data_IF_175546694248
#
_entry.id   IF_175546694248
#
_cell.length_a   1.000
_cell.length_b   1.000
_cell.length_c   1.000
_cell.angle_alpha   90.00
_cell.angle_beta   90.00
_cell.angle_gamma   90.00
#
_symmetry.space_group_name_H-M   'P 1'
#
loop_
_entity.id
_entity.type
_entity.pdbx_description
1 polymer ?
#
# COMPACT_ATOMS: atom_id res chain seq x y z
N UNK A 1 -0.37 1.44 -1.67
CA UNK A 1 -1.45 1.25 -2.56
C UNK A 1 -2.76 1.33 -2.51
N UNK A 2 -2.97 1.70 -0.65
CA UNK A 2 -4.24 2.42 -0.51
C UNK A 2 -5.06 3.44 -1.22
N UNK A 3 -4.12 4.70 -1.37
CA UNK A 3 -4.52 5.98 -1.63
C UNK A 3 -4.58 6.08 -3.28
N UNK A 4 -4.09 4.72 -4.22
CA UNK A 4 -3.88 4.55 -5.02
C UNK A 4 -5.31 3.71 -5.51
N UNK A 5 -5.68 2.64 -4.86
CA UNK A 5 -6.97 2.12 -4.54
C UNK A 5 -8.33 3.22 -4.74
N UNK A 6 -8.09 4.19 -3.80
CA UNK A 6 -9.27 5.39 -3.52
C UNK A 6 -8.91 5.77 -4.69
N UNK A 7 -8.06 6.35 -5.44
CA UNK A 7 -8.45 7.42 -6.63
C UNK A 7 -8.67 5.95 -7.85
N UNK A 8 -8.20 4.69 -7.78
CA UNK A 8 -9.35 4.20 -9.10
C UNK A 8 -10.24 4.28 -8.69
N UNK A 9 -11.16 4.31 -7.54
CA UNK A 9 -12.58 4.34 -7.32
C UNK A 9 -12.96 5.25 -7.63
N UNK A 10 -12.45 6.71 -7.88
CA UNK A 10 -12.74 7.95 -8.58
C UNK A 10 -13.10 7.62 -9.98
N UNK A 11 -12.27 6.99 -10.97
CA UNK A 11 -12.46 6.66 -12.17
C UNK A 11 -13.01 5.62 -12.35
N UNK A 12 -13.36 4.42 -11.75
CA UNK A 12 -14.06 3.71 -12.26
C UNK A 12 -15.42 3.66 -11.77
N UNK A 13 -16.38 2.85 -13.19
CA UNK A 13 -17.61 2.76 -12.47
C UNK A 13 -18.11 2.13 -11.04
N UNK A 14 -19.49 2.59 -10.69
CA UNK A 14 -19.80 2.68 -9.25
C UNK A 14 -19.63 1.45 -9.07
N UNK A 15 -20.10 0.23 -9.43
CA UNK A 15 -19.79 -1.28 -9.21
C UNK A 15 -18.34 -1.63 -8.68
N UNK A 16 -17.22 -1.11 -9.58
CA UNK A 16 -15.62 -1.50 -9.66
C UNK A 16 -15.28 -0.47 -8.49
N UNK A 17 -15.58 0.57 -8.54
CA UNK A 17 -15.89 1.97 -7.34
C UNK A 17 -15.86 1.27 -5.91
N UNK A 18 -16.98 1.13 -5.89
CA UNK A 18 -17.21 0.14 -4.61
C UNK A 18 -16.35 -1.11 -4.25
N UNK A 19 -15.56 -1.68 -5.30
CA UNK A 19 -14.86 -2.68 -5.06
C UNK A 19 -13.21 -2.05 -4.91
N UNK A 20 -12.52 -1.02 -5.55
CA UNK A 20 -11.54 -0.67 -5.36
C UNK A 20 -12.21 -0.26 -3.86
N UNK A 21 -12.85 0.85 -2.89
CA UNK A 21 -12.83 1.62 -1.87
C UNK A 21 -12.71 -0.09 -0.99
N UNK A 22 -13.09 -0.99 -1.17
CA UNK A 22 -13.35 -1.84 -0.12
C UNK A 22 -12.18 -2.55 -0.33
N UNK A 23 -11.17 -2.62 -1.36
CA UNK A 23 -9.69 -3.10 -1.35
C UNK A 23 -8.97 -2.04 0.24
N UNK A 24 -8.71 -0.89 -0.73
CA UNK A 24 -8.44 0.02 0.18
C UNK A 24 -8.74 0.20 1.70
N UNK A 25 -9.34 -0.08 2.11
CA UNK A 25 -9.87 -0.24 3.70
C UNK A 25 -8.94 -1.74 3.87
N UNK A 26 -9.19 -2.69 3.26
CA UNK A 26 -8.68 -3.75 3.49
C UNK A 26 -7.36 -3.80 3.64
N UNK A 27 -6.70 -2.79 2.71
CA UNK A 27 -5.33 -2.67 2.98
C UNK A 27 -4.83 -1.66 3.93
N UNK A 28 -5.60 -1.07 4.51
CA UNK A 28 -6.17 0.00 6.03
C UNK A 28 -5.73 -0.63 6.87
N UNK A 29 -6.75 -1.47 7.01
CA UNK A 29 -6.74 -2.65 8.54
C UNK A 29 -5.57 -3.72 8.42
N UNK A 30 -5.04 -4.30 7.36
CA UNK A 30 -3.81 -4.81 7.31
C UNK A 30 -2.76 -3.86 8.15
N UNK A 31 -2.73 -2.67 7.27
CA UNK A 31 -1.51 -1.70 7.92
C UNK A 31 -1.71 -1.27 9.35
N UNK A 32 -2.44 -0.90 9.83
CA UNK A 32 -2.89 -0.96 11.30
C UNK A 32 -2.70 -2.12 11.73
N UNK A 33 -3.08 -3.51 11.97
CA UNK A 33 -2.57 -4.61 12.23
C UNK A 33 -1.11 -4.57 12.73
N UNK A 34 -0.11 -4.28 11.30
CA UNK A 34 1.57 -4.25 11.87
C UNK A 34 2.22 -3.00 12.31
N UNK A 35 1.49 -1.88 12.67
CA UNK A 35 1.99 -0.80 13.22
C UNK A 35 1.43 0.12 13.02
N UNK A 36 1.21 1.47 13.76
CA UNK A 36 0.33 2.47 13.95
C UNK A 36 0.32 3.17 12.68
N UNK A 37 -0.38 3.75 12.35
CA UNK A 37 -0.75 4.57 10.94
C UNK A 37 -0.61 6.51 11.27
N UNK A 38 0.14 7.03 10.42
CA UNK A 38 0.03 8.27 10.33
C UNK A 38 -0.97 9.44 9.46
N UNK A 39 -1.93 8.33 8.88
CA UNK A 39 -2.49 8.77 8.12
C UNK A 39 -4.13 9.76 8.47
N UNK A 40 -4.52 9.27 9.70
CA UNK A 40 -5.95 9.87 10.13
C UNK A 40 -5.45 10.71 11.26
N UNK A 41 -4.37 11.43 11.63
CA UNK A 41 -4.18 12.97 12.31
C UNK A 41 -3.67 11.86 13.58
N UNK A 42 -2.79 11.20 13.34
CA UNK A 42 -1.50 11.10 14.69
C UNK A 42 -2.63 9.80 15.99
N UNK A 43 -3.56 9.36 15.84
CA UNK A 43 -4.66 9.12 16.53
C UNK A 43 -3.28 7.35 16.79
N UNK A 44 -2.62 7.94 17.79
CA UNK A 44 -2.01 6.61 18.43
C UNK A 44 -2.94 5.63 19.19
N UNK A 45 -3.37 4.78 18.73
CA UNK A 45 -4.05 3.70 19.31
C UNK A 45 -3.23 3.10 20.46
N UNK A 46 -4.23 3.64 21.83
CA UNK A 46 -2.93 3.12 23.01
C UNK A 46 -2.67 1.77 22.88
N UNK A 47 -3.48 1.02 22.38
CA UNK A 47 -2.86 -0.65 21.89
C UNK A 47 -1.56 -0.17 20.87
N UNK A 48 -0.78 -1.35 21.46
CA UNK A 48 0.31 -1.85 21.00
C UNK A 48 0.21 -2.36 19.67
N UNK A 49 0.94 -1.85 18.71
CA UNK A 49 0.67 -2.55 17.39
C UNK A 49 1.92 -4.07 16.93
N UNK A 50 2.07 -4.83 15.94
CA UNK A 50 2.28 -5.79 16.03
C UNK A 50 3.99 -5.77 15.88
N UNK A 51 4.70 -4.56 15.26
CA UNK A 51 5.62 -4.03 15.40
C UNK A 51 6.72 -3.61 16.65
N UNK A 52 5.33 -3.17 17.62
CA UNK A 52 5.80 -2.66 19.09
C UNK A 52 6.24 -3.74 19.59
N UNK A 53 4.92 -4.84 19.71
CA UNK A 53 4.96 -5.68 20.55
C UNK A 53 6.30 -6.58 20.37
N UNK A 54 6.84 -7.03 18.76
CA UNK A 54 8.16 -7.24 18.65
C UNK A 54 9.11 -6.69 19.10
N UNK A 55 9.58 -5.26 18.82
CA UNK A 55 10.31 -4.55 19.55
C UNK A 55 10.75 -4.70 21.06
N UNK A 56 9.20 -4.87 21.48
CA UNK A 56 9.22 -4.94 23.14
C UNK A 56 10.14 -6.32 23.63
N UNK A 57 9.57 -7.55 22.85
CA UNK A 57 9.53 -8.97 22.97
C UNK A 57 11.28 -8.71 22.77
N UNK A 58 11.77 -8.42 21.69
CA UNK A 58 13.43 -8.45 21.50
C UNK A 58 14.21 -8.01 22.71
N UNK A 59 13.46 -6.66 23.18
CA UNK A 59 14.38 -6.18 23.98
C UNK A 59 14.04 -6.68 25.59
N UNK A 60 13.48 -7.57 25.79
CA UNK A 60 12.91 -8.31 26.90
C UNK A 60 14.23 -9.67 26.69
N UNK A 61 14.17 -10.47 25.64
CA UNK A 61 15.09 -11.36 25.37
C UNK A 61 17.00 -11.15 25.14
N UNK A 62 17.05 -9.58 25.02
CA UNK A 62 18.22 -9.29 24.91
C UNK A 62 19.13 -9.00 26.64
N UNK A 63 18.08 -8.53 27.08
CA UNK A 63 18.47 -8.48 28.25
C UNK A 63 18.69 -9.30 29.08
N UNK A 64 18.17 -10.87 28.85
CA UNK A 64 18.08 -11.55 29.91
C UNK A 64 19.55 -13.06 29.50
N UNK A 65 20.45 -13.24 30.33
CA UNK A 65 21.09 -13.87 30.53
C UNK A 65 21.23 -15.46 30.38
N UNK A 66 19.81 -15.65 30.73
CA UNK A 66 19.57 -17.28 31.00
C UNK A 66 18.69 -18.39 29.83
N UNK A 67 18.31 -19.14 29.66
CA UNK A 67 17.45 -19.87 29.04
C UNK A 67 16.17 -19.35 28.71
N UNK A 68 15.30 -19.29 28.17
CA UNK A 68 13.72 -18.14 27.64
C UNK A 68 13.28 -18.65 28.70
N UNK A 69 12.32 -18.34 29.47
CA UNK A 69 10.88 -18.55 30.11
C UNK A 69 10.22 -19.19 29.44
N UNK A 70 9.07 -20.21 30.25
CA UNK A 70 8.07 -20.29 29.35
C UNK A 70 7.06 -19.72 28.98
N UNK A 71 7.21 -18.60 29.99
CA UNK A 71 6.08 -17.35 29.44
C UNK A 71 7.15 -16.81 28.44
N UNK A 72 7.96 -16.50 28.16
CA UNK A 72 8.61 -15.96 26.95
C UNK A 72 8.27 -16.94 25.83
N UNK A 73 8.73 -18.15 25.47
CA UNK A 73 8.42 -19.08 24.28
C UNK A 73 6.95 -18.88 24.03
N UNK A 74 5.70 -18.93 25.27
CA UNK A 74 4.59 -18.77 24.89
C UNK A 74 4.32 -17.21 24.15
N UNK A 75 4.95 -16.31 24.14
CA UNK A 75 4.77 -14.84 23.81
C UNK A 75 5.33 -15.27 22.32
N UNK A 76 6.20 -15.29 22.04
CA UNK A 76 6.94 -15.33 21.22
C UNK A 76 6.22 -17.03 19.96
N UNK A 77 5.94 -17.60 20.07
CA UNK A 77 4.50 -18.65 19.65
C UNK A 77 3.08 -17.84 19.25
N UNK A 78 2.68 -16.79 20.04
CA UNK A 78 1.93 -15.92 19.74
C UNK A 78 2.32 -14.82 18.92
N UNK A 79 3.19 -14.29 18.92
CA UNK A 79 3.49 -13.08 18.07
C UNK A 79 3.74 -13.39 16.77
N UNK A 80 4.47 -14.85 16.61
CA UNK A 80 4.87 -15.71 15.30
C UNK A 80 3.00 -15.58 14.57
N UNK A 81 2.08 -16.33 15.15
CA UNK A 81 1.35 -16.70 15.01
C UNK A 81 0.83 -15.55 13.96
N UNK A 82 0.57 -14.44 14.69
CA UNK A 82 0.27 -12.59 14.36
C UNK A 82 0.77 -12.92 13.43
N UNK A 83 2.00 -12.87 13.28
CA UNK A 83 2.65 -12.60 11.95
C UNK A 83 2.52 -13.08 11.11
N UNK A 84 2.68 -14.59 11.09
CA UNK A 84 1.89 -15.95 10.09
C UNK A 84 0.37 -15.12 9.41
N UNK A 85 -0.35 -15.05 10.25
CA UNK A 85 -1.97 -14.33 9.94
C UNK A 85 -1.75 -13.09 8.81
N UNK A 86 -0.89 -11.76 9.31
CA UNK A 86 -0.52 -11.14 8.39
C UNK A 86 -0.08 -11.18 7.36
N UNK A 87 0.81 -11.94 7.37
CA UNK A 87 1.29 -12.51 5.97
C UNK A 87 0.30 -13.02 5.14
N UNK A 88 -0.71 -14.08 5.42
CA UNK A 88 -1.35 -14.67 5.07
C UNK A 88 -2.78 -13.65 4.40
N UNK A 89 -2.74 -12.76 5.06
CA UNK A 89 -3.96 -11.99 5.05
C UNK A 89 -3.31 -10.99 3.61
N UNK A 90 -2.16 -10.68 3.51
CA UNK A 90 -0.88 -9.64 2.99
C UNK A 90 -1.63 -10.28 1.11
N UNK A 91 -0.92 -12.00 1.50
CA UNK A 91 -0.97 -12.81 0.36
C UNK A 91 -2.13 -12.90 -0.84
N UNK A 92 -3.35 -12.87 0.39
CA UNK A 92 -4.82 -12.89 0.04
C UNK A 92 -5.04 -12.02 -0.86
N UNK A 93 -4.84 -10.29 -0.51
CA UNK A 93 -4.73 -8.76 -0.62
C UNK A 93 -4.26 -8.98 -2.11
N UNK A 94 -2.75 -9.44 -2.66
CA UNK A 94 -1.92 -9.66 -3.51
C UNK A 94 -2.29 -10.06 -4.39
N UNK A 95 -3.06 -11.33 -4.31
CA UNK A 95 -3.47 -12.55 -4.86
C UNK A 95 -4.46 -11.87 -6.12
N UNK A 96 -5.59 -12.79 -6.12
CA UNK A 96 -6.93 -12.34 -7.01
C UNK A 96 -7.58 -11.26 -6.85
N UNK A 97 -7.84 -10.74 -5.40
CA UNK A 97 -8.19 -9.19 -5.61
C UNK A 97 -7.73 -8.35 -6.38
N UNK A 98 -6.38 -7.96 -6.15
CA UNK A 98 -5.67 -7.10 -6.71
C UNK A 98 -6.13 -7.33 -8.22
N UNK A 99 -5.23 -8.53 -9.04
CA UNK A 99 -5.51 -9.21 -10.09
C UNK A 99 -7.08 -8.17 -10.65
N UNK A 100 -7.59 -8.98 -9.85
CA UNK A 100 -9.52 -8.25 -10.70
C UNK A 100 -9.70 -6.71 -10.69
N UNK A 101 -9.30 -5.88 -9.90
CA UNK A 101 -8.82 -4.38 -9.58
C UNK A 101 -8.17 -4.29 -10.45
N UNK A 102 -6.69 -4.68 -10.97
CA UNK A 102 -6.08 -4.50 -12.63
C UNK A 102 -7.19 -4.58 -13.68
N UNK A 103 -7.41 -5.70 -13.52
CA UNK A 103 -8.18 -5.98 -15.16
C UNK A 103 -9.43 -4.62 -15.33
N UNK A 104 -9.70 -4.59 -14.45
CA UNK A 104 -10.88 -3.28 -14.20
C UNK A 104 -10.50 -2.00 -14.86
N UNK A 105 -8.92 -1.70 -14.64
CA UNK A 105 -8.55 -0.29 -14.77
C UNK A 105 -7.87 -0.42 -16.03
N UNK A 106 -7.69 -1.87 -16.45
CA UNK A 106 -6.81 -1.78 -17.70
C UNK A 106 -8.23 -1.65 -18.46
N UNK A 107 -9.52 -2.09 -18.30
CA UNK A 107 -10.57 -2.11 -19.31
C UNK A 107 -11.05 -0.75 -19.24
N UNK A 108 -10.58 -0.03 -18.38
CA UNK A 108 -10.65 1.82 -18.40
C UNK A 108 -9.68 2.24 -18.88
N UNK A 109 -8.65 1.73 -19.26
CA UNK A 109 -7.33 2.77 -20.02
C UNK A 109 -6.76 3.20 -19.15
N UNK A 110 -6.91 3.19 -17.39
CA UNK A 110 -6.11 3.28 -16.46
C UNK A 110 -5.17 2.42 -16.04
N UNK A 111 -3.57 3.26 -15.51
CA UNK A 111 -2.40 2.64 -14.78
C UNK A 111 -3.17 1.60 -13.78
N UNK A 112 -2.42 0.27 -13.70
CA UNK A 112 -2.16 -0.55 -12.78
C UNK A 112 -1.79 -0.25 -11.66
N UNK A 113 -2.55 -1.45 -10.48
CA UNK A 113 -1.89 -0.95 -9.70
C UNK A 113 -0.80 -2.00 -9.25
N UNK A 114 0.54 -1.86 -8.91
CA UNK A 114 1.67 -2.26 -9.06
C UNK A 114 2.14 -2.04 -6.99
N UNK A 115 2.48 -3.41 -6.33
CA UNK A 115 2.90 -3.27 -4.94
C UNK A 115 3.91 -2.77 -5.39
N UNK A 116 5.18 -1.58 -4.33
CA UNK A 116 6.40 -1.57 -4.33
C UNK A 116 6.96 -2.71 -3.94
N UNK A 117 8.02 -3.67 -4.82
CA UNK A 117 8.96 -4.25 -4.26
C UNK A 117 9.63 -3.59 -3.42
N UNK A 118 10.42 -4.24 -2.53
CA UNK A 118 11.20 -3.48 -1.31
C UNK A 118 12.23 -3.14 -2.13
N UNK A 119 12.84 -3.48 -3.35
CA UNK A 119 13.94 -2.98 -4.24
C UNK A 119 13.32 -1.45 -5.08
N UNK A 120 12.49 -1.41 -5.01
CA UNK A 120 11.65 -0.29 -5.70
C UNK A 120 11.64 0.56 -4.66
N UNK A 121 11.52 0.35 -3.31
CA UNK A 121 11.10 1.38 -2.44
C UNK A 121 12.39 1.47 -1.99
N UNK A 122 13.75 1.31 -1.89
CA UNK A 122 15.02 1.00 -1.45
C UNK A 122 15.74 2.43 -2.53
N UNK A 123 14.95 2.33 -3.32
CA UNK A 123 15.38 3.21 -4.80
C UNK A 123 14.53 4.11 -4.68
N UNK A 124 13.62 4.19 -4.22
CA UNK A 124 12.55 5.60 -3.53
C UNK A 124 12.88 6.54 -2.46
N UNK A 125 13.69 5.63 -1.76
CA UNK A 125 13.85 6.04 -0.45
C UNK A 125 15.45 6.82 -0.18
N UNK A 126 15.98 6.52 -1.35
CA UNK A 126 17.91 7.01 -1.67
C UNK A 126 17.69 7.91 -2.08
N UNK A 127 16.12 8.29 -3.11
CA UNK A 127 16.42 9.48 -3.67
C UNK A 127 15.62 10.91 -3.30
N UNK A 128 16.23 11.05 -1.87
CA UNK A 128 15.93 12.26 -1.09
C UNK A 128 14.59 12.89 -0.36
N UNK A 129 13.56 12.24 0.15
CA UNK A 129 12.81 12.51 0.89
C UNK A 129 11.33 13.58 0.07
N UNK A 130 10.78 13.13 -0.31
CA UNK A 130 9.37 13.24 -0.99
C UNK A 130 9.06 14.06 -2.10
N UNK A 131 8.62 12.94 -3.17
CA UNK A 131 7.79 12.98 -4.06
C UNK A 131 7.23 11.63 -4.45
N UNK A 132 5.41 12.05 -4.88
CA UNK A 132 4.45 11.23 -5.52
C UNK A 132 5.39 10.12 -6.72
N UNK A 133 4.46 9.37 -7.14
CA UNK A 133 4.38 8.94 -8.37
C UNK A 133 5.57 8.13 -8.92
N UNK A 134 5.36 6.86 -8.50
CA UNK A 134 6.11 5.64 -9.19
C UNK A 134 5.04 5.37 -10.02
N UNK A 135 4.31 6.02 -11.72
CA UNK A 135 3.64 5.62 -12.37
C UNK A 135 4.47 4.30 -13.40
N UNK A 136 4.76 2.84 -12.78
CA UNK A 136 5.35 2.03 -13.67
C UNK A 136 4.15 2.00 -14.86
N UNK A 137 4.12 2.78 -16.21
CA UNK A 137 3.41 2.94 -16.83
C UNK A 137 4.04 1.97 -17.71
N UNK A 138 3.29 0.68 -18.67
CA UNK A 138 3.07 0.02 -19.42
C UNK A 138 4.18 0.75 -20.88
N UNK A 139 5.23 -0.46 -21.14
CA UNK A 139 6.08 0.36 -21.81
C UNK A 139 5.57 0.56 -23.29
N UNK A 140 4.33 0.62 -23.74
CA UNK A 140 3.60 0.64 -24.79
C UNK A 140 3.01 2.29 -24.98
N UNK A 141 3.48 3.20 -23.86
CA UNK A 141 2.78 4.61 -24.03
C UNK A 141 3.73 5.70 -24.23
N UNK A 142 4.98 5.31 -24.32
CA UNK A 142 6.16 6.23 -24.91
C UNK A 142 6.35 6.98 -25.77
N UNK A 143 4.95 6.83 -27.01
CA UNK A 143 4.57 7.83 -28.34
C UNK A 143 3.46 8.47 -28.26
N UNK A 144 2.85 9.25 -26.87
CA UNK A 144 2.16 10.56 -27.11
C UNK A 144 2.72 11.45 -26.17
N UNK A 145 3.56 11.60 -25.65
CA UNK A 145 4.30 12.77 -24.81
C UNK A 145 5.08 13.64 -25.97
N UNK A 146 4.28 14.49 -26.64
CA UNK A 146 4.64 15.47 -27.71
C UNK A 146 3.44 16.31 -28.54
N UNK A 147 2.18 16.44 -27.83
CA UNK A 147 1.38 16.80 -29.06
C UNK A 147 -0.24 17.43 -28.48
N UNK A 148 0.29 17.48 -27.16
CA UNK A 148 -0.48 18.67 -26.41
C UNK A 148 -0.03 19.92 -25.70
N UNK A 149 0.60 20.79 -26.39
CA UNK A 149 0.59 22.47 -26.55
C UNK A 149 0.46 23.37 -27.69
N UNK A 150 -0.42 22.66 -28.64
CA UNK A 150 -0.84 23.44 -29.32
C UNK A 150 -1.40 23.34 -30.79
N UNK A 151 -2.15 23.52 -30.10
CA UNK A 151 -3.87 24.19 -30.71
C UNK A 151 -5.22 24.00 -29.72
N UNK A 152 -5.58 25.23 -29.18
CA UNK A 152 -6.65 25.46 -28.29
C UNK A 152 -6.71 26.73 -27.55
N UNK A 153 -6.47 28.04 -28.69
CA UNK A 153 -6.42 29.63 -28.27
C UNK A 153 -6.10 30.27 -29.89
N UNK A 154 -7.15 30.09 -30.30
CA UNK A 154 -7.30 30.83 -31.92
C UNK A 154 -8.37 30.60 -32.30
N UNK A 155 -9.59 30.47 -31.37
CA UNK A 155 -10.92 30.47 -32.20
C UNK A 155 -12.05 31.42 -31.16
N UNK A 156 -11.06 32.74 -30.68
CA UNK A 156 -11.90 33.68 -30.18
C UNK A 156 -11.33 35.01 -30.74
N UNK A 157 -11.80 35.44 -32.43
CA UNK A 157 -11.55 37.13 -32.55
C UNK A 157 -11.80 36.61 -34.31
N UNK A 158 -12.76 37.44 -34.76
CA UNK A 158 -12.90 37.68 -36.17
C UNK A 158 -14.31 36.40 -36.79
N UNK A 159 -15.42 37.14 -36.50
CA UNK A 159 -16.01 38.66 -37.62
C UNK A 159 -15.97 38.27 -38.55
#
# INVERSE_FOLDING_TARGET
LRQRSLAAASVLGDRQGRVAREYAEQLDQLGRSLAASDTDGGYVSGEEQLRERYGNFYGEITGYDGRPSATQLQRHEQLQAELGRARGRADELFGEPLRRLNKALEAADQPTLVPLLREAWDTDQAGGGGSRATVVGNARQRLQAGHWLANGLSQALRR
#
